data_IF_201953326631
#
_entry.id   IF_201953326631
#
_cell.length_a   1.000
_cell.length_b   1.000
_cell.length_c   1.000
_cell.angle_alpha   90.00
_cell.angle_beta   90.00
_cell.angle_gamma   90.00
#
_symmetry.space_group_name_H-M   'P 1'
#
loop_
_entity.id
_entity.type
_entity.pdbx_description
1 polymer ?
#
# COMPACT_ATOMS: atom_id res chain seq x y z
N UNK A 1 3.20 11.64 -6.82
CA UNK A 1 3.07 12.18 -5.37
C UNK A 1 2.21 11.52 -4.72
N UNK A 2 3.08 10.48 -3.98
CA UNK A 2 2.29 9.57 -3.60
C UNK A 2 2.48 9.25 -1.87
N UNK A 3 1.97 8.84 -1.05
CA UNK A 3 1.66 8.59 0.05
C UNK A 3 1.95 6.77 0.79
N UNK A 4 2.46 6.91 1.55
CA UNK A 4 3.20 5.68 2.04
C UNK A 4 2.94 5.86 3.80
N UNK A 5 2.63 4.55 4.05
CA UNK A 5 2.89 4.47 5.56
C UNK A 5 3.83 3.76 5.25
N UNK A 6 4.63 3.92 6.31
CA UNK A 6 6.29 3.19 6.70
C UNK A 6 6.54 2.30 7.58
N UNK A 7 6.02 0.46 7.75
CA UNK A 7 5.50 -0.02 8.51
C UNK A 7 6.38 -1.30 8.99
N UNK A 8 7.60 -1.42 7.69
CA UNK A 8 8.24 -2.27 7.62
C UNK A 8 9.61 -2.44 5.97
N UNK A 9 9.66 -3.66 5.72
CA UNK A 9 11.14 -3.42 4.77
C UNK A 9 10.18 -3.37 3.75
N UNK A 10 9.13 -4.28 3.34
CA UNK A 10 8.30 -4.11 1.75
C UNK A 10 7.92 -2.54 1.90
N UNK A 11 7.33 -2.26 2.91
CA UNK A 11 6.88 -0.78 2.82
C UNK A 11 8.13 0.16 2.07
N UNK A 12 9.02 0.12 3.01
CA UNK A 12 10.55 0.68 2.86
C UNK A 12 11.04 0.78 1.21
N UNK A 13 10.69 -1.03 0.44
CA UNK A 13 10.76 -0.87 -1.04
C UNK A 13 10.42 -0.31 -1.97
N UNK A 14 8.95 -0.26 -1.37
CA UNK A 14 7.68 0.64 -2.16
C UNK A 14 8.08 2.05 -2.30
N UNK A 15 8.29 2.92 -0.99
CA UNK A 15 8.65 3.62 -1.19
C UNK A 15 10.04 4.67 -2.05
N UNK A 16 11.23 3.17 -1.88
CA UNK A 16 12.50 3.90 -2.60
C UNK A 16 12.02 3.48 -4.07
N UNK A 17 11.06 2.84 -4.45
CA UNK A 17 11.42 2.68 -5.93
C UNK A 17 10.46 3.51 -6.36
N UNK A 18 9.30 4.65 -5.60
CA UNK A 18 8.69 5.63 -6.13
C UNK A 18 9.30 6.64 -6.20
N UNK A 19 10.50 6.93 -5.62
CA UNK A 19 11.32 7.84 -5.54
C UNK A 19 11.96 7.80 -7.35
N UNK A 20 12.07 6.77 -8.00
CA UNK A 20 12.33 7.08 -9.29
C UNK A 20 11.28 7.36 -10.20
N UNK A 21 9.86 7.63 -9.96
CA UNK A 21 9.01 7.71 -10.72
C UNK A 21 7.88 9.24 -10.34
N UNK A 22 8.38 9.49 -9.52
CA UNK A 22 7.76 10.85 -8.67
C UNK A 22 8.21 10.98 -6.84
N UNK A 23 6.88 11.63 -6.91
CA UNK A 23 7.70 12.31 -5.30
C UNK A 23 6.80 11.97 -4.00
N UNK A 24 7.52 10.51 -3.09
CA UNK A 24 7.21 9.86 -2.22
C UNK A 24 6.93 10.56 -1.10
N UNK A 25 6.12 10.55 -0.33
CA UNK A 25 5.99 11.10 0.72
C UNK A 25 5.39 10.23 2.25
N UNK A 26 6.28 9.87 3.09
CA UNK A 26 5.74 9.47 4.40
C UNK A 26 5.17 10.14 5.66
N UNK A 27 3.81 9.47 5.54
CA UNK A 27 2.79 10.13 6.39
C UNK A 27 2.57 10.07 7.78
N UNK A 28 3.05 8.41 8.36
CA UNK A 28 3.62 7.85 8.89
C UNK A 28 4.67 6.95 9.15
N UNK A 29 5.70 6.45 10.42
CA UNK A 29 6.53 5.67 10.30
C UNK A 29 6.44 4.73 11.61
N UNK A 30 6.97 3.87 11.73
CA UNK A 30 7.61 2.69 12.63
C UNK A 30 8.64 2.33 12.68
N UNK A 31 9.83 3.15 11.88
CA UNK A 31 11.23 3.08 11.62
C UNK A 31 11.57 3.51 12.95
N UNK A 32 12.50 2.87 13.89
CA UNK A 32 12.83 3.47 14.41
C UNK A 32 14.12 4.46 14.77
N UNK A 33 14.18 5.34 15.64
CA UNK A 33 15.03 6.41 15.91
C UNK A 33 16.69 5.73 15.46
N UNK A 34 17.37 6.85 15.51
CA UNK A 34 18.73 6.17 14.82
C UNK A 34 19.04 5.85 16.20
N UNK A 35 20.00 4.85 16.11
CA UNK A 35 20.43 4.42 17.65
C UNK A 35 19.54 3.50 18.65
N UNK A 36 18.22 3.80 18.30
CA UNK A 36 17.73 2.37 18.54
C UNK A 36 17.44 0.86 18.39
N UNK A 37 17.60 -0.28 19.46
CA UNK A 37 17.29 -1.88 18.70
C UNK A 37 15.83 -2.19 18.35
N UNK A 38 15.15 -1.23 18.30
CA UNK A 38 14.15 -1.57 18.28
C UNK A 38 13.64 -2.10 16.32
N UNK A 39 13.56 -3.54 16.18
CA UNK A 39 12.99 -3.70 14.85
C UNK A 39 11.16 -2.98 14.49
N UNK A 40 10.37 -2.80 13.39
CA UNK A 40 9.51 -2.85 13.39
C UNK A 40 8.54 -3.86 13.96
N UNK A 41 7.55 -3.29 14.40
CA UNK A 41 6.66 -3.89 15.44
C UNK A 41 4.90 -3.53 15.43
N UNK A 42 4.90 -2.63 14.72
CA UNK A 42 3.34 -2.23 14.95
C UNK A 42 3.04 -1.19 13.89
N UNK A 43 2.01 -0.75 13.77
CA UNK A 43 1.25 0.39 12.67
C UNK A 43 1.56 1.91 13.29
N UNK A 44 1.65 2.80 13.10
CA UNK A 44 1.60 3.77 13.99
C UNK A 44 -0.03 4.31 13.95
N UNK A 45 -0.13 4.78 15.77
CA UNK A 45 -1.66 5.41 15.66
C UNK A 45 -2.51 6.09 13.97
N UNK A 46 -3.22 6.28 13.92
CA UNK A 46 -3.73 7.06 12.70
C UNK A 46 -3.99 8.24 13.09
N UNK A 47 -4.08 8.65 14.18
CA UNK A 47 -3.85 9.87 14.86
C UNK A 47 -2.55 11.08 14.84
N UNK A 48 -1.44 9.79 14.61
CA UNK A 48 0.04 10.42 14.15
C UNK A 48 -0.15 10.56 12.75
N UNK A 49 -0.96 10.49 11.46
CA UNK A 49 -0.70 9.94 10.26
C UNK A 49 -0.44 11.48 9.40
N UNK A 50 0.42 12.07 8.71
CA UNK A 50 0.07 13.34 8.19
C UNK A 50 0.09 13.24 6.56
N UNK A 51 -1.46 12.88 6.12
CA UNK A 51 -1.46 12.83 4.96
C UNK A 51 -1.58 13.96 3.81
N UNK A 52 -1.01 13.49 2.80
CA UNK A 52 -1.58 14.64 2.14
C UNK A 52 -3.07 14.98 1.11
N UNK A 53 -4.07 15.82 1.22
CA UNK A 53 -5.25 15.51 0.95
C UNK A 53 -5.09 15.63 -0.47
N UNK A 54 -4.48 15.77 -1.25
CA UNK A 54 -4.53 15.43 -3.07
C UNK A 54 -3.20 14.67 -3.54
N UNK A 55 -2.98 13.97 -2.59
CA UNK A 55 -1.90 12.60 -2.97
C UNK A 55 -2.93 11.79 -4.02
N UNK A 56 -1.88 10.92 -5.29
CA UNK A 56 -2.29 10.12 -6.01
C UNK A 56 -2.84 9.20 -5.45
N UNK A 57 -2.03 8.82 -4.90
CA UNK A 57 -2.39 7.37 -4.10
C UNK A 57 -2.30 7.71 -2.09
N UNK A 58 -2.47 6.69 -1.55
CA UNK A 58 -1.97 6.25 -0.15
C UNK A 58 -1.77 4.63 0.03
N UNK A 59 -0.06 4.66 0.11
CA UNK A 59 0.02 3.13 -0.26
C UNK A 59 0.27 2.95 1.80
N UNK A 60 0.26 1.46 1.68
CA UNK A 60 0.01 0.35 2.45
C UNK A 60 0.75 -0.62 2.34
N UNK A 61 1.52 -1.29 2.52
CA UNK A 61 2.15 -3.11 2.68
C UNK A 61 1.10 -3.31 4.20
N UNK A 62 -0.03 -4.23 3.60
CA UNK A 62 -1.16 -5.09 4.27
C UNK A 62 -0.11 -6.20 5.61
N UNK A 63 0.91 -6.56 4.96
CA UNK A 63 1.62 -7.38 5.79
C UNK A 63 2.87 -7.28 6.22
N UNK A 64 3.56 -6.78 6.74
CA UNK A 64 4.76 -6.69 6.54
C UNK A 64 5.83 -8.27 7.43
N UNK A 65 5.93 -8.80 6.67
CA UNK A 65 6.58 -10.11 6.45
C UNK A 65 7.78 -10.35 7.45
N UNK A 66 8.47 -9.14 7.61
CA UNK A 66 9.87 -9.58 8.44
C UNK A 66 9.88 -9.31 9.94
N UNK A 67 8.87 -8.24 9.85
CA UNK A 67 8.07 -7.84 11.12
C UNK A 67 7.28 -8.45 12.05
N UNK A 68 6.28 -8.87 11.19
CA UNK A 68 5.19 -9.53 11.63
C UNK A 68 4.27 -8.32 12.03
N UNK A 69 3.96 -7.73 11.32
CA UNK A 69 3.14 -6.46 11.20
C UNK A 69 1.91 -6.33 10.39
N UNK A 70 0.75 -6.43 10.60
CA UNK A 70 -0.50 -6.74 9.68
C UNK A 70 -1.62 -5.95 10.28
N UNK A 71 -2.29 -5.26 9.33
CA UNK A 71 -2.85 -4.41 9.01
C UNK A 71 -4.56 -5.29 9.44
N UNK A 72 -5.21 -5.38 10.66
CA UNK A 72 -6.39 -6.08 10.69
C UNK A 72 -7.65 -5.53 9.89
N UNK A 73 -7.48 -4.38 10.19
CA UNK A 73 -8.39 -3.51 9.75
C UNK A 73 -7.81 -1.90 8.32
N UNK A 74 -8.48 -1.82 7.26
CA UNK A 74 -8.10 -0.54 6.90
C UNK A 74 -8.42 0.50 7.65
N UNK A 75 -7.64 1.64 6.98
CA UNK A 75 -7.07 2.78 7.73
C UNK A 75 -8.81 3.47 7.00
N UNK A 76 -9.36 4.35 8.17
CA UNK A 76 -10.98 5.35 7.68
C UNK A 76 -10.34 5.95 7.35
N UNK A 77 -10.02 6.11 5.45
CA UNK A 77 -9.84 6.96 4.56
C UNK A 77 -11.06 8.59 4.66
N UNK A 78 -11.86 8.65 4.87
CA UNK A 78 -12.67 9.41 5.04
C UNK A 78 -12.25 10.03 6.93
N UNK A 79 -12.07 9.46 7.73
CA UNK A 79 -11.73 9.64 9.18
C UNK A 79 -10.60 11.02 8.59
N UNK A 80 -9.83 10.23 7.91
CA UNK A 80 -8.33 11.19 7.23
C UNK A 80 -8.63 12.58 6.46
N UNK A 81 -10.20 12.71 6.43
CA UNK A 81 -9.88 13.72 5.13
C UNK A 81 -9.52 13.36 3.37
N UNK A 82 -9.46 11.76 3.56
CA UNK A 82 -8.68 11.20 2.09
C UNK A 82 -9.70 10.59 1.55
N UNK A 83 -11.46 11.06 1.29
CA UNK A 83 -12.36 10.71 0.46
C UNK A 83 -12.09 10.72 -1.08
N UNK A 84 -11.16 11.19 -1.45
CA UNK A 84 -10.78 11.49 -2.92
C UNK A 84 -9.45 10.70 -3.27
N UNK A 85 -8.74 10.36 -2.06
CA UNK A 85 -7.13 9.85 -2.21
C UNK A 85 -7.37 8.26 -2.39
N UNK A 86 -7.18 7.42 -3.86
CA UNK A 86 -6.83 6.04 -3.32
C UNK A 86 -6.40 5.30 -2.35
N UNK A 87 -6.65 4.44 -2.11
CA UNK A 87 -5.98 3.20 -1.17
C UNK A 87 -5.32 1.90 -2.00
N UNK A 88 -3.81 1.99 -2.10
CA UNK A 88 -3.52 0.96 -2.54
C UNK A 88 -2.79 0.20 -1.59
N UNK A 89 -3.25 -1.25 -1.48
CA UNK A 89 -2.73 -2.29 -0.51
C UNK A 89 -1.94 -3.40 -1.36
N UNK A 90 -0.65 -3.40 -0.82
CA UNK A 90 0.22 -4.76 -0.76
C UNK A 90 -0.24 -5.61 0.08
N UNK A 91 -1.16 -7.14 -0.64
CA UNK A 91 -1.62 -8.00 -0.08
C UNK A 91 -0.71 -9.15 -0.47
N UNK A 92 0.76 -9.36 -1.03
CA UNK A 92 1.15 -10.46 -1.48
C UNK A 92 1.38 -11.89 -0.30
N UNK A 93 1.68 -10.94 1.36
CA UNK A 93 1.95 -12.05 2.21
C UNK A 93 0.45 -12.52 2.49
N UNK A 94 -0.54 -11.81 2.81
CA UNK A 94 -2.17 -12.36 3.40
C UNK A 94 -3.06 -12.31 2.37
N UNK A 95 -3.12 -12.29 1.72
CA UNK A 95 -4.11 -12.50 0.00
C UNK A 95 -5.03 -14.07 0.65
N UNK A 96 -6.14 -14.27 0.75
CA UNK A 96 -6.47 -15.37 0.42
C UNK A 96 -6.41 -16.18 2.39
N UNK A 97 -5.65 -15.37 3.01
CA UNK A 97 -5.21 -16.23 4.34
C UNK A 97 -6.83 -15.95 5.62
N UNK A 98 -7.66 -15.20 4.72
CA UNK A 98 -9.07 -14.92 5.27
C UNK A 98 -9.87 -14.05 4.13
N UNK A 99 -11.27 -14.08 5.11
CA UNK A 99 -12.39 -13.14 4.32
C UNK A 99 -11.44 -11.49 4.40
N UNK A 100 -11.68 -10.98 3.22
CA UNK A 100 -11.04 -9.62 3.63
C UNK A 100 -12.03 -8.70 2.64
N UNK A 101 -12.27 -7.31 3.16
CA UNK A 101 -12.87 -6.37 2.57
C UNK A 101 -12.30 -5.55 1.79
N UNK A 102 -12.73 -5.69 0.25
CA UNK A 102 -12.17 -4.69 -0.64
C UNK A 102 -13.01 -3.15 -0.77
N UNK A 103 -13.96 -2.86 -0.19
CA UNK A 103 -14.79 -1.69 -0.28
C UNK A 103 -14.07 -0.71 -0.32
N UNK A 104 -13.46 -0.35 0.94
CA UNK A 104 -12.30 0.39 0.88
C UNK A 104 -11.16 0.65 -0.30
N UNK A 105 -10.63 -0.14 -0.39
CA UNK A 105 -9.52 0.10 -1.40
C UNK A 105 -9.72 0.07 -3.00
N UNK A 106 -8.97 0.78 -3.38
CA UNK A 106 -9.10 1.27 -5.20
C UNK A 106 -8.03 0.02 -5.63
N UNK A 107 -6.93 -0.02 -5.09
CA UNK A 107 -5.83 -1.07 -5.76
C UNK A 107 -5.20 -1.88 -4.85
N UNK A 108 -5.63 -3.13 -5.22
CA UNK A 108 -4.68 -4.17 -4.18
C UNK A 108 -3.56 -5.14 -5.24
N UNK A 109 -2.31 -4.80 -4.82
CA UNK A 109 -1.77 -6.08 -5.61
C UNK A 109 -1.05 -7.04 -5.10
N UNK A 110 -0.26 -7.96 -5.16
CA UNK A 110 0.61 -8.87 -4.82
C UNK A 110 1.43 -9.93 -5.85
N UNK A 111 2.50 -10.86 -5.21
CA UNK A 111 3.02 -11.73 -5.96
C UNK A 111 2.46 -12.48 -5.53
N UNK A 112 2.00 -13.78 -5.98
CA UNK A 112 1.58 -14.99 -5.56
C UNK A 112 2.48 -16.28 -5.24
N UNK A 113 3.83 -15.79 -4.96
CA UNK A 113 4.97 -16.78 -4.77
C UNK A 113 4.64 -16.35 -2.74
N UNK A 114 3.79 -15.79 -2.12
CA UNK A 114 3.95 -16.03 -0.51
C UNK A 114 2.31 -17.02 -0.25
N UNK A 115 1.33 -16.21 -0.31
CA UNK A 115 -0.07 -16.82 0.18
C UNK A 115 -0.50 -17.38 -0.93
N UNK A 116 -0.20 -17.35 -2.22
CA UNK A 116 -1.14 -18.47 -3.32
C UNK A 116 -0.51 -19.31 -3.44
N UNK A 117 0.71 -19.54 -3.81
CA UNK A 117 1.43 -20.45 -4.56
C UNK A 117 2.95 -20.44 -4.97
N UNK A 118 3.37 -20.42 -6.52
CA UNK A 118 4.59 -20.75 -6.12
C UNK A 118 5.44 -19.21 -6.85
N UNK A 119 6.10 -18.69 -7.06
CA UNK A 119 6.67 -17.68 -7.89
C UNK A 119 6.81 -17.33 -9.70
N UNK A 120 6.38 -16.40 -10.12
CA UNK A 120 6.50 -16.10 -11.69
C UNK A 120 5.06 -15.44 -11.45
N UNK A 121 4.35 -15.42 -11.19
CA UNK A 121 2.40 -14.52 -11.23
C UNK A 121 2.41 -13.22 -10.14
N UNK A 122 2.12 -12.11 -10.46
CA UNK A 122 1.55 -11.26 -9.90
C UNK A 122 0.38 -11.00 -10.39
N UNK A 123 -0.47 -10.66 -9.09
CA UNK A 123 -2.01 -10.17 -9.40
C UNK A 123 -2.09 -8.59 -8.98
N UNK A 124 -3.01 -8.07 -9.83
CA UNK A 124 -3.93 -6.61 -9.39
C UNK A 124 -5.06 -7.42 -9.31
N UNK A 125 -5.91 -7.09 -8.38
CA UNK A 125 -7.19 -6.42 -8.06
C UNK A 125 -7.49 -4.46 -8.29
N UNK A 126 -8.35 -3.98 -9.41
CA UNK A 126 -8.33 -2.51 -8.88
C UNK A 126 -9.76 -2.03 -9.08
N UNK A 127 -10.24 -1.24 -8.79
CA UNK A 127 -12.05 -0.69 -8.70
C UNK A 127 -11.38 -0.09 -10.48
N UNK A 128 -12.23 -0.68 -10.89
CA UNK A 128 -13.18 -0.54 -12.72
C UNK A 128 -12.83 1.23 -13.00
N UNK A 129 -13.58 2.38 -11.78
CA UNK A 129 -13.38 3.63 -11.85
C UNK A 129 -12.24 3.63 -12.19
N UNK A 130 -11.32 3.78 -11.83
CA UNK A 130 -10.05 4.16 -11.94
C UNK A 130 -9.34 4.21 -13.43
N UNK A 131 -9.80 3.11 -13.72
CA UNK A 131 -9.53 2.45 -15.16
C UNK A 131 -9.95 3.71 -16.18
N UNK A 132 -11.62 4.05 -15.99
CA UNK A 132 -12.42 4.65 -16.57
C UNK A 132 -12.12 6.23 -16.77
N UNK A 133 -11.67 6.65 -15.92
CA UNK A 133 -10.76 8.17 -15.33
C UNK A 133 -9.54 8.36 -15.76
N UNK A 134 -8.96 7.71 -15.54
CA UNK A 134 -7.33 7.90 -16.25
C UNK A 134 -6.62 6.95 -17.04
N UNK A 135 -7.24 5.88 -17.19
CA UNK A 135 -7.15 5.09 -18.86
C UNK A 135 -7.74 5.02 -19.59
N UNK A 136 -8.56 5.44 -20.47
CA UNK A 136 -9.90 5.03 -20.86
C UNK A 136 -9.55 4.20 -21.97
N UNK A 137 -8.12 4.30 -22.26
CA UNK A 137 -7.66 3.62 -23.52
C UNK A 137 -6.29 3.23 -23.24
N UNK A 138 -6.12 1.84 -23.22
CA UNK A 138 -4.73 1.37 -23.24
C UNK A 138 -3.44 2.46 -23.95
N UNK A 139 -2.70 2.30 -23.24
CA UNK A 139 -1.06 3.10 -23.71
C UNK A 139 -0.54 1.93 -25.07
N UNK A 140 0.21 2.72 -25.84
CA UNK A 140 0.83 2.32 -27.28
C UNK A 140 1.67 1.42 -27.12
N UNK A 141 2.01 1.28 -25.65
CA UNK A 141 3.06 0.56 -25.18
C UNK A 141 2.78 -0.84 -24.55
N UNK A 142 1.50 -0.95 -24.14
CA UNK A 142 1.19 -2.24 -23.73
C UNK A 142 0.74 -2.85 -24.38
N UNK A 143 1.77 -4.14 -24.21
CA UNK A 143 1.35 -5.50 -24.98
C UNK A 143 0.03 -5.84 -25.19
N UNK A 144 -0.76 -6.30 -25.89
CA UNK A 144 -2.12 -6.84 -26.86
C UNK A 144 -1.72 -8.46 -26.58
#
# INVERSE_FOLDING_TARGET
>A
KADFVHTGHWSAKSIAETKKYGDSHVVATAEPEWGEVASFGYVPPVSQWSPRGQAAYLHICGNETIGGVEYHQWPDMAGLGLNKVPLVVDMSSHILSRPMDFSGIALAYGGAQKNIGPSGLTFVILKRSLIEEHAPQAMAICPS
#
